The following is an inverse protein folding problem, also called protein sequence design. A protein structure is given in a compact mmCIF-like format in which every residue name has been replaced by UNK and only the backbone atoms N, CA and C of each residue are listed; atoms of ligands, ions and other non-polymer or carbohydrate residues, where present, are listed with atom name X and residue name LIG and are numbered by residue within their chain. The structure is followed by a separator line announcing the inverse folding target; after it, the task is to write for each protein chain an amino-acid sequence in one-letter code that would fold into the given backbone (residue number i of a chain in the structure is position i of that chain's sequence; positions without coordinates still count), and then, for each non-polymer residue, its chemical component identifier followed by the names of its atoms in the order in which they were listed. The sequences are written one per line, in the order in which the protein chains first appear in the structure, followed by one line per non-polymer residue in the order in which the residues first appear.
data_IF_355410972485
#
_entry.id   IF_355410972485
#
_cell.length_a   1.000
_cell.length_b   1.000
_cell.length_c   1.000
_cell.angle_alpha   90.00
_cell.angle_beta   90.00
_cell.angle_gamma   90.00
#
_symmetry.space_group_name_H-M   'P 1'
#
loop_
_entity.id
_entity.type
_entity.pdbx_description
1 polymer ?
#
# COMPACT_ATOMS: atom_id res chain seq x y z
N UNK A 1 1.39 4.44 -29.82
CA UNK A 1 1.09 3.04 -29.75
C UNK A 1 -0.01 2.57 -28.74
N UNK A 2 -1.33 3.15 -29.00
CA UNK A 2 -2.54 2.94 -27.80
C UNK A 2 -2.67 0.97 -27.82
N UNK A 3 -1.69 0.76 -26.77
CA UNK A 3 -1.89 -0.49 -26.48
C UNK A 3 -3.41 -0.89 -26.33
N UNK A 4 -4.36 -0.20 -26.08
CA UNK A 4 -5.87 -0.26 -25.69
C UNK A 4 -6.92 -0.75 -26.53
N UNK A 5 -6.05 -0.48 -27.77
CA UNK A 5 -6.93 -0.87 -29.04
C UNK A 5 -7.39 -2.29 -29.57
N UNK A 6 -6.10 -3.20 -29.15
CA UNK A 6 -5.87 -3.97 -29.62
C UNK A 6 -6.03 -5.54 -28.77
N UNK A 7 -6.30 -5.18 -27.55
CA UNK A 7 -6.76 -5.99 -26.34
C UNK A 7 -8.25 -6.30 -26.32
N UNK A 8 -8.67 -7.76 -26.41
CA UNK A 8 -9.45 -8.19 -25.75
C UNK A 8 -9.26 -9.07 -24.90
N UNK A 9 -9.90 -8.18 -23.71
CA UNK A 9 -9.83 -8.77 -22.10
C UNK A 9 -11.36 -9.79 -22.43
N UNK A 10 -11.12 -11.15 -22.06
CA UNK A 10 -11.99 -12.47 -22.08
C UNK A 10 -13.26 -12.10 -20.36
N UNK A 11 -12.77 -11.29 -19.84
CA UNK A 11 -13.41 -11.39 -19.09
C UNK A 11 -14.05 -12.74 -18.04
N UNK A 12 -13.31 -14.14 -18.19
CA UNK A 12 -13.21 -15.34 -17.68
C UNK A 12 -13.00 -15.33 -16.53
N UNK A 13 -13.68 -14.62 -15.48
CA UNK A 13 -13.48 -14.42 -13.86
C UNK A 13 -12.05 -13.65 -13.38
N UNK A 14 -11.32 -13.25 -14.14
CA UNK A 14 -9.92 -12.37 -13.99
C UNK A 14 -10.86 -10.57 -14.03
N UNK A 15 -10.08 -9.83 -13.59
CA UNK A 15 -9.76 -8.69 -13.48
C UNK A 15 -8.75 -7.81 -13.75
N UNK A 16 -9.48 -6.82 -14.85
CA UNK A 16 -8.31 -5.94 -15.60
C UNK A 16 -8.18 -5.02 -14.58
N UNK A 17 -7.70 -4.10 -14.25
CA UNK A 17 -7.81 -2.29 -13.62
C UNK A 17 -6.51 -2.11 -13.94
N UNK A 18 -6.79 -0.56 -14.02
CA UNK A 18 -5.58 0.53 -13.89
C UNK A 18 -5.10 0.43 -12.28
N UNK A 19 -3.36 0.38 -12.35
CA UNK A 19 -2.48 0.81 -11.51
C UNK A 19 -1.92 2.17 -11.36
N UNK A 20 -2.22 2.41 -10.30
CA UNK A 20 -1.32 4.25 -9.90
C UNK A 20 -0.32 4.05 -9.14
N UNK A 21 0.86 4.45 -9.49
CA UNK A 21 2.02 4.19 -8.82
C UNK A 21 2.34 6.04 -7.86
N UNK A 22 2.64 5.89 -6.65
CA UNK A 22 3.07 6.44 -5.23
C UNK A 22 4.25 6.21 -5.02
N UNK A 23 5.08 7.15 -4.27
CA UNK A 23 6.28 7.05 -3.03
C UNK A 23 6.07 8.03 -2.44
N UNK A 24 6.16 7.44 -1.05
CA UNK A 24 6.42 8.47 -0.06
C UNK A 24 7.57 8.36 0.81
N UNK A 25 8.34 9.38 1.86
CA UNK A 25 9.62 8.83 2.52
C UNK A 25 8.57 9.32 3.99
N UNK A 26 9.20 8.38 5.05
CA UNK A 26 8.69 8.84 6.04
C UNK A 26 9.79 9.55 6.93
N UNK A 27 9.50 10.69 7.96
CA UNK A 27 10.79 11.77 7.88
C UNK A 27 11.63 11.20 9.13
N UNK A 28 10.88 10.67 10.14
CA UNK A 28 11.55 10.49 11.27
C UNK A 28 12.47 8.95 11.29
N UNK A 29 12.09 8.14 10.34
CA UNK A 29 13.01 7.03 10.04
C UNK A 29 13.51 6.95 8.86
N UNK A 30 13.60 7.91 7.64
CA UNK A 30 14.09 8.07 6.60
C UNK A 30 13.94 6.93 5.46
N UNK A 31 12.63 6.11 5.49
CA UNK A 31 12.25 4.74 5.14
C UNK A 31 11.81 5.67 3.92
N UNK A 32 11.58 4.89 2.42
CA UNK A 32 10.65 5.62 1.42
C UNK A 32 10.01 4.52 1.05
N UNK A 33 8.85 4.30 1.02
CA UNK A 33 7.62 3.71 0.93
C UNK A 33 6.69 3.87 -0.47
N UNK A 34 6.80 2.95 -1.51
CA UNK A 34 6.36 2.59 -2.76
C UNK A 34 4.57 2.03 -2.62
N UNK A 35 3.37 2.82 -3.25
CA UNK A 35 2.19 2.76 -3.33
C UNK A 35 2.05 2.31 -4.33
N UNK A 36 1.04 1.05 -4.77
CA UNK A 36 0.67 0.64 -5.78
C UNK A 36 -1.05 0.80 -5.43
N UNK A 37 -2.01 1.91 -6.27
CA UNK A 37 -3.08 1.81 -6.09
C UNK A 37 -3.70 1.26 -6.99
N UNK A 38 -4.47 0.15 -6.22
CA UNK A 38 -5.44 -0.53 -6.97
C UNK A 38 -7.07 0.11 -8.03
N UNK A 39 -7.29 0.37 -8.67
CA UNK A 39 -8.40 1.29 -9.08
C UNK A 39 -9.60 0.33 -9.92
N UNK A 40 -10.44 0.04 -9.34
CA UNK A 40 -11.23 -0.38 -9.07
C UNK A 40 -12.42 0.39 -9.74
N UNK A 41 -13.69 0.00 -10.52
CA UNK A 41 -14.71 0.46 -10.93
C UNK A 41 -15.60 0.98 -9.80
N UNK A 42 -15.42 1.97 -8.93
CA UNK A 42 -16.05 3.00 -7.99
C UNK A 42 -15.18 2.21 -6.39
N UNK A 43 -14.01 1.42 -6.26
CA UNK A 43 -13.53 1.44 -5.32
C UNK A 43 -11.83 1.68 -5.40
N UNK A 44 -10.92 1.38 -4.53
CA UNK A 44 -9.24 1.45 -4.31
C UNK A 44 -9.24 0.87 -3.40
N UNK A 45 -8.11 0.21 -3.65
CA UNK A 45 -6.79 -0.32 -2.38
C UNK A 45 -5.83 -0.44 -3.30
N UNK A 46 -4.65 -0.60 -1.76
CA UNK A 46 -3.14 -0.70 -2.60
C UNK A 46 -2.88 -2.07 -2.05
N UNK A 47 -1.22 -1.70 -2.39
CA UNK A 47 -0.26 -2.41 -1.90
C UNK A 47 0.32 -1.74 -1.76
N UNK A 48 1.30 -1.81 -0.14
CA UNK A 48 2.08 -1.51 0.74
C UNK A 48 3.72 -1.80 0.40
N UNK A 49 4.40 -1.40 -0.17
CA UNK A 49 6.18 -2.28 -0.44
C UNK A 49 7.35 -1.06 -0.09
N UNK A 50 8.21 -1.70 0.46
CA UNK A 50 9.46 -1.26 1.02
C UNK A 50 10.37 -2.48 0.68
N UNK A 51 11.40 -2.11 -0.19
CA UNK A 51 12.86 -2.14 -0.04
C UNK A 51 13.78 -2.30 1.20
N UNK A 52 13.30 -1.94 2.15
CA UNK A 52 14.03 -1.51 3.49
C UNK A 52 14.57 -3.43 4.30
N UNK A 53 15.75 -3.29 3.83
CA UNK A 53 15.79 -5.09 4.79
C UNK A 53 15.90 -4.92 6.26
N UNK A 54 15.59 -3.76 7.06
CA UNK A 54 15.83 -3.38 8.03
C UNK A 54 14.08 -3.73 9.04
N UNK A 55 13.17 -3.63 7.52
CA UNK A 55 11.68 -3.93 7.85
C UNK A 55 12.02 -5.69 8.00
N UNK A 56 10.58 -6.61 8.71
CA UNK A 56 10.71 -7.77 8.84
C UNK A 56 10.07 -7.89 7.02
N UNK A 57 10.04 -9.20 6.44
CA UNK A 57 9.47 -9.32 4.98
C UNK A 57 8.34 -9.40 4.98
N UNK A 58 7.30 -10.33 6.05
CA UNK A 58 6.08 -9.84 6.10
C UNK A 58 5.37 -8.28 5.58
N UNK A 59 6.31 -7.79 6.34
CA UNK A 59 5.53 -5.87 6.14
C UNK A 59 6.50 -5.39 5.26
N UNK A 60 7.16 -6.47 4.22
CA UNK A 60 8.13 -5.57 3.03
C UNK A 60 7.19 -5.62 1.82
N UNK A 61 5.99 -6.14 1.34
CA UNK A 61 4.75 -6.19 0.90
C UNK A 61 3.89 -6.42 1.86
N UNK A 62 2.93 -5.29 2.06
CA UNK A 62 1.01 -5.29 2.33
C UNK A 62 0.23 -5.27 1.60
N UNK A 63 -0.75 -5.70 1.46
CA UNK A 63 -2.22 -5.18 0.74
C UNK A 63 -3.50 -4.71 1.60
N UNK A 64 -3.74 -3.92 1.10
CA UNK A 64 -5.02 -2.93 2.50
C UNK A 64 -5.95 -4.34 2.58
N UNK A 65 -6.06 -5.47 2.45
CA UNK A 65 -6.77 -6.60 2.90
C UNK A 65 -5.52 -7.09 3.59
N UNK A 66 -4.65 -7.03 4.11
CA UNK A 66 -4.09 -8.17 5.17
C UNK A 66 -4.93 -8.08 6.29
N UNK A 67 -5.73 -8.85 7.18
CA UNK A 67 -6.41 -8.63 8.50
C UNK A 67 -5.42 -8.36 9.45
N UNK A 68 -4.49 -9.96 9.26
CA UNK A 68 -3.42 -9.39 10.98
C UNK A 68 -2.37 -8.59 10.81
N UNK A 69 -2.48 -8.13 9.67
CA UNK A 69 -1.22 -6.56 9.79
C UNK A 69 -2.43 -5.19 9.65
N UNK A 70 -3.51 -5.64 9.65
CA UNK A 70 -4.47 -4.83 10.20
C UNK A 70 -4.93 -4.28 11.62
N UNK A 71 -5.33 -5.08 12.05
CA UNK A 71 -5.33 -5.07 13.30
C UNK A 71 -3.96 -5.33 14.04
N UNK A 72 -3.12 -6.05 13.73
CA UNK A 72 -1.60 -5.58 14.55
C UNK A 72 -1.45 -3.90 14.40
N UNK A 73 -1.25 -3.15 13.76
CA UNK A 73 -1.15 -2.31 14.06
C UNK A 73 -2.84 -1.13 13.93
N UNK A 74 -4.02 -1.53 14.63
CA UNK A 74 -4.67 -1.17 15.10
C UNK A 74 -6.05 -0.35 14.20
N UNK A 75 -5.67 -1.15 13.05
CA UNK A 75 -6.22 -0.48 11.82
C UNK A 75 -7.82 -1.07 11.61
N UNK A 76 -8.85 0.07 11.60
CA UNK A 76 -10.00 -0.48 11.38
C UNK A 76 -10.37 -0.62 9.36
N UNK A 77 -11.45 -1.37 8.80
CA UNK A 77 -11.16 -1.36 7.46
C UNK A 77 -11.77 0.15 6.52
N UNK A 78 -10.83 0.06 5.72
CA UNK A 78 -10.48 1.27 4.59
C UNK A 78 -11.91 1.45 4.29
N UNK A 79 -12.40 2.71 4.01
CA UNK A 79 -13.46 3.73 2.90
C UNK A 79 -12.78 3.28 1.78
N UNK A 80 -12.90 2.26 0.60
CA UNK A 80 -12.86 1.93 -0.33
C UNK A 80 -12.87 2.98 -1.58
N UNK A 81 -14.38 3.40 -1.13
CA UNK A 81 -14.07 4.57 -2.09
C UNK A 81 -13.75 5.86 -2.40
N UNK A 82 -12.94 6.10 -1.42
CA UNK A 82 -12.11 7.48 -1.68
C UNK A 82 -10.70 6.82 -2.02
N UNK A 83 -10.21 7.70 -3.33
CA UNK A 83 -8.70 7.35 -3.39
C UNK A 83 -7.92 8.16 -2.37
N UNK A 84 -8.62 9.13 -1.79
CA UNK A 84 -7.53 9.84 -0.85
C UNK A 84 -7.45 8.80 0.58
N UNK A 85 -8.55 8.37 1.09
CA UNK A 85 -8.95 7.97 1.89
C UNK A 85 -8.25 6.29 2.07
N UNK A 86 -7.71 5.88 0.98
CA UNK A 86 -6.66 4.71 0.26
C UNK A 86 -5.78 4.68 0.84
N UNK A 87 -4.93 5.93 -0.55
CA UNK A 87 -3.77 6.26 -0.01
C UNK A 87 -3.01 7.17 1.23
N UNK A 88 -4.08 7.99 1.86
CA UNK A 88 -3.78 8.17 3.18
C UNK A 88 -3.45 7.18 4.26
N UNK A 89 -4.23 5.94 4.32
CA UNK A 89 -4.22 4.60 4.61
C UNK A 89 -2.90 4.29 4.34
N UNK A 90 -2.46 3.89 2.80
CA UNK A 90 -1.16 3.21 2.61
C UNK A 90 -0.05 4.10 3.52
N UNK A 91 -0.23 5.57 3.56
CA UNK A 91 0.30 6.25 4.46
C UNK A 91 0.77 6.21 6.12
N UNK A 92 0.00 5.91 6.19
CA UNK A 92 -0.30 5.45 7.87
C UNK A 92 0.02 4.26 8.27
N UNK A 93 0.19 3.34 7.43
CA UNK A 93 0.17 1.98 7.59
C UNK A 93 2.18 1.47 7.61
N UNK A 94 2.41 2.47 6.61
CA UNK A 94 3.65 2.47 5.81
C UNK A 94 4.42 2.99 7.06
N UNK A 95 3.97 4.26 7.55
CA UNK A 95 4.58 4.98 8.38
C UNK A 95 5.30 4.39 10.16
N UNK A 96 3.65 3.00 10.22
CA UNK A 96 3.34 2.87 11.74
C UNK A 96 4.69 1.81 11.66
N UNK A 97 4.44 0.77 10.88
CA UNK A 97 5.56 0.02 10.51
C UNK A 97 6.81 0.42 10.69
N UNK A 98 7.39 1.70 9.71
CA UNK A 98 8.81 2.33 9.81
C UNK A 98 9.16 2.83 11.28
N UNK A 99 7.88 3.24 11.85
CA UNK A 99 8.04 3.70 13.61
C UNK A 99 8.64 2.42 14.92
N UNK A 100 7.69 1.46 14.23
CA UNK A 100 8.21 -0.07 14.81
C UNK A 100 9.25 -0.75 14.68
N UNK A 101 9.71 -0.69 13.53
CA UNK A 101 11.39 -1.40 13.15
C UNK A 101 12.32 -0.51 13.00
N UNK A 102 12.13 0.56 12.69
CA UNK A 102 13.34 1.43 12.05
C UNK A 102 13.59 2.36 13.08
N UNK A 103 12.69 3.11 14.11
CA UNK A 103 12.85 4.07 14.85
C UNK A 103 14.40 3.56 15.85
N UNK A 104 15.05 4.02 16.37
CA UNK A 104 16.16 3.72 17.25
C UNK A 104 15.62 3.92 18.17
N UNK A 105 15.67 3.31 19.33
CA UNK A 105 15.38 3.61 20.38
C UNK A 105 16.57 4.82 20.66
N UNK A 106 15.73 6.08 21.56
CA UNK A 106 16.51 7.21 22.34
C UNK A 106 16.79 7.05 23.54
N UNK A 107 18.18 6.04 23.76
CA UNK A 107 19.07 6.05 24.91
C UNK A 107 19.25 7.69 25.25
N UNK A 108 18.00 7.62 26.69
CA UNK A 108 18.27 8.65 27.19
C UNK A 108 19.92 7.70 28.19
#
# INVERSE_FOLDING_TARGET
MNFSKDFNYNHQGDYLYPVEYYQFRQSSTLNTFKVELLCFDGSYAFHLISDNESIPKEYRFVSSNHYEINEEFGFAPVDSDSKQAVLQRAIDLGSAIAKKYCEKPVTQ
#
